data_IF_134445222252
#
_entry.id   IF_134445222252
#
_cell.length_a   1.000
_cell.length_b   1.000
_cell.length_c   1.000
_cell.angle_alpha   90.00
_cell.angle_beta   90.00
_cell.angle_gamma   90.00
#
_symmetry.space_group_name_H-M   'P 1'
#
loop_
_entity.id
_entity.type
_entity.pdbx_description
1 polymer ?
#
# COMPACT_ATOMS: atom_id res chain seq x y z
N UNK A 1 63.74 21.08 -52.84
CA UNK A 1 62.51 21.52 -52.57
C UNK A 1 61.46 20.42 -52.36
N UNK A 2 61.54 20.39 -51.14
CA UNK A 2 60.20 19.52 -50.14
C UNK A 2 59.75 20.37 -48.90
N UNK A 3 58.69 20.35 -49.25
CA UNK A 3 58.39 21.05 -48.14
C UNK A 3 56.62 20.16 -48.33
N UNK A 4 56.27 18.91 -47.13
CA UNK A 4 55.44 18.24 -47.00
C UNK A 4 54.53 18.80 -46.16
N UNK A 5 53.14 18.52 -46.55
CA UNK A 5 51.49 18.81 -46.19
C UNK A 5 51.65 18.91 -44.62
N UNK A 6 50.78 19.91 -43.96
CA UNK A 6 50.14 19.70 -42.73
C UNK A 6 48.81 19.31 -42.89
N UNK A 7 48.68 18.01 -42.58
CA UNK A 7 46.97 17.59 -41.80
C UNK A 7 47.21 16.81 -40.72
N UNK A 8 46.40 18.43 -39.72
CA UNK A 8 46.43 17.90 -37.98
C UNK A 8 44.89 17.40 -38.06
N UNK A 9 45.46 16.15 -37.74
CA UNK A 9 44.08 15.12 -37.50
C UNK A 9 43.08 15.82 -36.48
N UNK A 10 41.80 15.66 -36.50
CA UNK A 10 40.82 16.43 -35.64
C UNK A 10 40.96 15.61 -33.93
N UNK A 11 41.17 16.82 -33.20
CA UNK A 11 41.21 15.90 -31.80
C UNK A 11 40.16 15.48 -31.14
N UNK A 12 40.01 14.10 -31.93
CA UNK A 12 38.84 13.73 -31.00
C UNK A 12 38.24 14.07 -29.22
N UNK A 13 37.80 14.62 -28.82
CA UNK A 13 37.50 15.36 -28.04
C UNK A 13 36.98 13.52 -26.76
N UNK A 14 38.25 13.23 -25.99
CA UNK A 14 37.78 12.27 -24.98
C UNK A 14 36.54 12.36 -24.27
N UNK A 15 35.25 12.04 -24.51
CA UNK A 15 34.25 12.32 -23.67
C UNK A 15 35.13 11.81 -22.30
N UNK A 16 34.40 13.35 -21.62
CA UNK A 16 34.67 12.87 -20.12
C UNK A 16 34.01 11.67 -19.24
N UNK A 17 35.30 10.85 -18.65
CA UNK A 17 34.96 9.12 -18.21
C UNK A 17 33.88 9.06 -17.59
N UNK A 18 33.65 10.96 -16.69
CA UNK A 18 32.41 10.31 -15.83
C UNK A 18 30.93 10.50 -16.54
N UNK A 19 30.92 11.63 -17.60
CA UNK A 19 29.87 11.76 -17.93
C UNK A 19 29.72 10.61 -19.15
N UNK A 20 30.63 9.41 -19.62
CA UNK A 20 30.17 8.55 -19.98
C UNK A 20 30.01 7.51 -19.45
N UNK A 21 30.50 7.26 -18.06
CA UNK A 21 30.00 6.41 -16.89
C UNK A 21 28.66 7.21 -16.66
N UNK A 22 28.30 8.19 -16.29
CA UNK A 22 26.92 8.97 -15.98
C UNK A 22 25.72 7.81 -16.98
N UNK A 23 26.07 7.98 -18.38
CA UNK A 23 25.01 8.03 -19.60
C UNK A 23 24.83 6.80 -19.32
N UNK A 24 25.80 5.72 -19.33
CA UNK A 24 25.89 4.71 -18.97
C UNK A 24 24.84 3.83 -17.77
N UNK A 25 24.87 4.25 -16.65
CA UNK A 25 24.00 3.88 -15.32
C UNK A 25 23.06 4.64 -16.22
N UNK A 26 22.53 5.39 -16.33
CA UNK A 26 20.92 5.86 -16.78
C UNK A 26 20.32 5.28 -17.78
N UNK A 27 21.47 4.79 -18.60
CA UNK A 27 20.67 3.46 -19.79
C UNK A 27 20.38 2.28 -18.93
N UNK A 28 21.27 2.65 -18.09
CA UNK A 28 21.40 0.78 -17.27
C UNK A 28 20.40 0.69 -16.44
N UNK A 29 19.16 2.13 -16.28
CA UNK A 29 18.16 2.33 -15.07
C UNK A 29 18.95 2.16 -13.70
N UNK A 30 20.22 2.44 -13.66
CA UNK A 30 20.76 2.69 -12.25
C UNK A 30 20.96 4.00 -11.95
N UNK A 31 19.55 4.66 -11.79
CA UNK A 31 18.88 6.17 -11.36
C UNK A 31 19.46 6.32 -10.01
N UNK A 32 19.54 5.51 -8.79
CA UNK A 32 20.04 5.95 -7.54
C UNK A 32 21.68 5.74 -7.45
N UNK A 33 21.83 4.74 -8.07
CA UNK A 33 23.65 4.99 -8.29
C UNK A 33 23.98 5.76 -9.41
N UNK A 34 23.21 6.45 -10.18
CA UNK A 34 23.90 8.09 -11.06
C UNK A 34 23.70 9.13 -10.14
N UNK A 35 22.55 9.37 -9.47
CA UNK A 35 22.78 10.77 -8.39
C UNK A 35 23.67 10.17 -7.42
N UNK A 36 23.96 9.33 -7.10
CA UNK A 36 24.98 9.49 -6.24
C UNK A 36 26.66 9.19 -6.71
N UNK A 37 26.77 8.81 -8.02
CA UNK A 37 27.93 9.46 -8.65
C UNK A 37 28.22 10.47 -8.91
N UNK A 38 27.03 11.06 -9.14
CA UNK A 38 26.92 12.82 -9.50
C UNK A 38 27.30 13.44 -8.17
N UNK A 39 26.64 13.14 -6.86
CA UNK A 39 26.56 13.83 -5.41
C UNK A 39 28.32 14.07 -5.37
N UNK A 40 29.21 12.70 -5.99
CA UNK A 40 30.27 12.28 -5.62
C UNK A 40 31.48 12.98 -6.32
N UNK A 41 30.98 13.37 -7.63
CA UNK A 41 31.59 14.40 -8.55
C UNK A 41 31.89 16.04 -7.94
N UNK A 42 31.35 16.65 -6.89
CA UNK A 42 30.83 17.30 -6.78
C UNK A 42 31.34 17.63 -4.83
N UNK A 43 31.51 16.73 -4.67
CA UNK A 43 31.86 16.56 -2.86
C UNK A 43 33.13 15.64 -2.61
N UNK A 44 34.24 16.35 -1.56
CA UNK A 44 35.56 16.13 -1.24
C UNK A 44 34.72 14.53 -0.43
N UNK A 45 33.73 14.35 -0.20
CA UNK A 45 33.63 12.78 0.71
C UNK A 45 33.86 11.73 -0.54
N UNK A 46 34.13 11.94 -1.54
CA UNK A 46 34.57 10.62 -2.62
C UNK A 46 35.86 10.47 -2.08
N UNK A 47 36.53 11.28 -1.99
CA UNK A 47 38.26 11.54 -2.07
C UNK A 47 38.83 10.68 -0.96
N UNK A 48 37.65 10.57 0.23
CA UNK A 48 38.22 9.58 1.05
C UNK A 48 37.95 8.40 1.29
N UNK A 49 37.40 7.64 0.41
CA UNK A 49 36.97 6.44 0.11
C UNK A 49 37.83 5.26 -0.54
N UNK A 50 37.99 4.20 -0.35
CA UNK A 50 38.20 3.47 -0.89
C UNK A 50 37.73 2.74 -2.04
N UNK A 51 38.12 2.61 -3.02
CA UNK A 51 37.20 1.84 -4.32
C UNK A 51 36.29 0.96 -4.13
N UNK A 52 36.40 0.15 -3.31
CA UNK A 52 35.60 -0.67 -2.88
C UNK A 52 34.38 -0.61 -1.69
N UNK A 53 34.41 0.52 -0.68
CA UNK A 53 33.67 1.35 -0.02
C UNK A 53 32.83 2.30 -1.13
N UNK A 54 33.57 2.95 -2.40
CA UNK A 54 33.29 4.23 -2.97
C UNK A 54 31.89 2.95 -3.61
N UNK A 55 32.30 1.83 -4.49
CA UNK A 55 31.43 0.84 -4.85
C UNK A 55 30.12 0.16 -4.39
N UNK A 56 30.26 -0.41 -2.92
CA UNK A 56 29.68 -0.48 -2.25
C UNK A 56 28.18 0.96 -1.82
N UNK A 57 29.19 1.97 -1.62
CA UNK A 57 28.02 3.20 -1.23
C UNK A 57 27.40 3.06 -2.85
N UNK A 58 27.53 3.24 -3.32
CA UNK A 58 27.15 3.57 -4.96
C UNK A 58 25.60 2.05 -5.01
N UNK A 59 26.08 1.27 -4.79
CA UNK A 59 25.19 0.15 -5.16
C UNK A 59 24.65 0.08 -3.50
N UNK A 60 24.45 0.67 -2.60
CA UNK A 60 23.86 1.06 -1.54
C UNK A 60 22.56 2.22 -2.00
N UNK A 61 22.73 2.85 -2.52
CA UNK A 61 22.38 3.92 -2.90
C UNK A 61 20.94 3.51 -4.14
N UNK A 62 21.53 2.52 -5.26
CA UNK A 62 20.46 1.86 -5.88
C UNK A 62 19.54 1.16 -5.26
N UNK A 63 20.34 0.41 -4.60
CA UNK A 63 19.40 -0.25 -3.62
C UNK A 63 17.74 0.52 -3.08
N UNK A 64 18.59 1.49 -2.35
CA UNK A 64 17.62 2.28 -1.56
C UNK A 64 16.82 3.13 -2.51
N UNK A 65 17.33 3.92 -3.52
CA UNK A 65 16.22 3.57 -4.61
C UNK A 65 15.36 3.09 -5.19
N UNK A 66 15.40 1.98 -5.35
CA UNK A 66 14.44 1.04 -5.93
C UNK A 66 13.62 0.41 -5.02
N UNK A 67 14.37 0.24 -4.20
CA UNK A 67 12.94 -0.32 -2.52
C UNK A 67 12.61 0.97 -2.53
N UNK A 68 12.97 2.16 -2.41
CA UNK A 68 11.81 3.17 -1.76
C UNK A 68 10.63 3.37 -3.17
N UNK A 69 10.86 2.59 -4.66
CA UNK A 69 10.31 3.56 -5.89
C UNK A 69 9.53 2.07 -5.83
N UNK A 70 9.30 0.73 -5.49
CA UNK A 70 9.00 -0.21 -5.56
C UNK A 70 7.77 0.07 -4.10
N UNK A 71 7.85 0.56 -3.14
CA UNK A 71 6.98 0.82 -1.93
C UNK A 71 5.96 2.01 -2.75
N UNK A 72 6.85 3.16 -3.23
CA UNK A 72 5.65 4.11 -3.52
C UNK A 72 4.86 3.86 -4.98
N UNK A 73 5.34 2.85 -5.87
CA UNK A 73 4.43 1.76 -6.73
C UNK A 73 3.36 1.22 -5.88
N UNK A 74 3.92 0.65 -4.83
CA UNK A 74 2.36 -0.15 -3.89
C UNK A 74 1.55 0.64 -3.40
N UNK A 75 2.49 1.32 -2.35
CA UNK A 75 1.38 3.06 -2.06
C UNK A 75 0.38 3.52 -2.92
N UNK A 76 0.96 3.90 -4.63
CA UNK A 76 0.06 4.36 -5.58
C UNK A 76 -0.93 3.23 -6.08
N UNK A 77 -0.60 2.21 -6.07
CA UNK A 77 -1.25 1.35 -6.45
C UNK A 77 -2.50 0.62 -5.70
N UNK A 78 -2.39 0.67 -4.13
CA UNK A 78 -3.56 1.04 -3.14
C UNK A 78 -4.54 1.91 -3.25
N UNK A 79 -4.48 2.89 -3.92
CA UNK A 79 -5.43 3.91 -3.89
C UNK A 79 -6.09 4.15 -2.09
N UNK A 80 -4.95 4.79 -1.48
CA UNK A 80 -6.11 4.80 -0.30
C UNK A 80 -6.35 6.45 -0.37
N UNK A 81 -7.41 6.72 0.63
CA UNK A 81 -7.85 8.09 0.53
C UNK A 81 -7.10 9.19 0.93
N UNK A 82 -5.93 8.80 1.83
CA UNK A 82 -4.99 9.51 2.17
C UNK A 82 -3.79 8.93 2.68
N UNK A 83 -2.75 9.72 3.35
CA UNK A 83 -2.07 9.33 3.70
C UNK A 83 -2.02 8.82 4.88
N UNK A 84 -2.19 7.96 5.72
CA UNK A 84 -1.71 7.44 6.97
C UNK A 84 -0.77 7.03 7.90
N UNK A 85 -0.31 7.15 9.02
CA UNK A 85 1.11 6.46 9.29
C UNK A 85 1.02 6.14 10.86
N UNK A 86 1.53 4.79 11.30
CA UNK A 86 0.92 4.28 12.35
C UNK A 86 1.65 5.04 13.57
N UNK A 87 2.36 6.06 13.20
CA UNK A 87 3.53 6.91 14.14
C UNK A 87 2.30 7.99 14.50
N UNK A 88 1.25 8.30 13.54
CA UNK A 88 0.42 8.82 14.26
C UNK A 88 -0.67 8.91 14.93
N UNK A 89 -0.53 7.81 15.05
CA UNK A 89 -1.87 6.92 16.42
C UNK A 89 -1.44 7.31 17.45
N UNK A 90 -2.28 8.33 17.88
CA UNK A 90 -3.05 8.68 19.20
C UNK A 90 -3.57 7.72 19.92
N UNK A 91 -2.89 7.27 21.05
CA UNK A 91 -2.81 6.17 22.17
C UNK A 91 -3.29 6.71 23.53
N UNK A 92 -2.99 8.24 23.99
CA UNK A 92 -3.69 9.03 24.93
C UNK A 92 -5.53 8.72 24.82
N UNK A 93 -5.64 8.77 23.67
CA UNK A 93 -7.18 9.21 23.60
C UNK A 93 -8.14 7.75 23.85
N UNK A 94 -8.68 7.94 24.97
CA UNK A 94 -9.71 6.55 25.55
C UNK A 94 -10.85 6.47 24.53
N UNK A 95 -10.25 5.43 23.54
CA UNK A 95 -11.64 5.18 22.60
C UNK A 95 -11.35 3.46 22.51
N UNK A 96 -10.89 2.71 23.03
CA UNK A 96 -10.60 1.26 22.80
C UNK A 96 -9.89 0.66 22.32
N UNK A 97 -8.60 1.69 22.02
CA UNK A 97 -7.68 1.01 21.27
C UNK A 97 -6.61 0.83 22.41
N UNK A 98 -5.88 -0.34 22.17
CA UNK A 98 -4.64 -1.26 22.95
C UNK A 98 -3.57 -1.06 22.06
N UNK A 99 -2.88 -0.17 22.86
CA UNK A 99 -1.23 -0.57 21.79
C UNK A 99 -0.37 -1.60 22.21
N UNK A 100 -0.53 -2.71 22.75
CA UNK A 100 -0.24 -3.95 22.78
C UNK A 100 -0.63 -4.40 21.29
N UNK A 101 -2.21 -4.73 21.56
CA UNK A 101 -2.59 -5.31 20.04
C UNK A 101 -2.71 -4.83 19.03
N UNK A 102 -2.22 -3.00 18.87
CA UNK A 102 -2.09 -2.68 18.13
C UNK A 102 -0.95 -3.32 17.12
N UNK A 103 0.73 -3.03 18.33
CA UNK A 103 1.93 -3.50 17.79
C UNK A 103 1.63 -5.01 17.34
N UNK A 104 1.34 -5.72 17.88
CA UNK A 104 0.89 -7.48 16.87
C UNK A 104 -0.09 -7.20 15.75
N UNK A 105 -0.99 -6.74 15.30
CA UNK A 105 -1.19 -5.83 14.09
C UNK A 105 -0.85 -5.54 12.88
N UNK A 106 0.56 -4.53 13.51
CA UNK A 106 1.95 -4.03 12.66
C UNK A 106 2.75 -5.14 12.35
N UNK A 107 3.13 -6.08 13.34
CA UNK A 107 3.74 -7.42 12.55
C UNK A 107 3.58 -7.51 11.26
N UNK A 108 2.25 -7.68 10.97
CA UNK A 108 1.53 -8.20 9.40
C UNK A 108 1.50 -9.51 9.48
N UNK A 109 1.41 -10.20 10.44
CA UNK A 109 1.33 -12.11 10.97
C UNK A 109 -0.15 -12.09 10.24
N UNK A 110 -0.90 -11.86 11.16
CA UNK A 110 -2.47 -11.69 10.12
C UNK A 110 -2.58 -11.51 8.88
N UNK A 111 -1.76 -10.49 7.97
CA UNK A 111 -2.04 -10.80 6.83
C UNK A 111 -1.15 -11.75 6.21
N UNK A 112 -0.01 -12.42 6.85
CA UNK A 112 1.09 -13.69 6.16
C UNK A 112 -0.20 -14.58 6.17
N UNK A 113 -0.94 -14.67 7.51
CA UNK A 113 -1.72 -16.09 7.96
C UNK A 113 -3.23 -15.96 7.38
N UNK A 114 -3.62 -14.84 6.41
CA UNK A 114 -4.68 -14.72 5.66
C UNK A 114 -6.01 -14.66 6.69
N UNK A 115 -5.37 -14.00 7.66
CA UNK A 115 -6.69 -13.82 8.79
C UNK A 115 -7.17 -12.24 8.22
N UNK A 116 -8.37 -12.11 8.48
CA UNK A 116 -9.49 -10.97 8.69
C UNK A 116 -8.76 -9.75 10.05
N UNK A 117 -9.32 -8.68 10.01
CA UNK A 117 -9.32 -7.80 10.79
C UNK A 117 -10.35 -6.69 10.95
N UNK A 118 -11.34 -6.78 11.43
CA UNK A 118 -12.30 -5.88 11.50
C UNK A 118 -12.46 -4.63 12.96
N UNK A 119 -12.75 -3.62 12.30
CA UNK A 119 -11.96 -2.51 12.26
C UNK A 119 -13.71 -1.89 12.91
N UNK A 120 -14.33 -1.82 14.01
CA UNK A 120 -15.78 -1.36 14.42
C UNK A 120 -15.67 -0.10 15.40
N UNK A 121 -17.29 0.69 15.19
CA UNK A 121 -17.50 1.83 16.07
C UNK A 121 -17.92 3.24 15.21
N UNK A 122 -18.79 4.32 16.10
CA UNK A 122 -18.91 5.39 15.88
C UNK A 122 -18.66 5.88 14.68
N UNK A 123 -19.21 7.34 14.51
CA UNK A 123 -18.13 7.96 13.36
C UNK A 123 -17.54 8.87 13.81
N UNK A 124 -16.21 8.94 13.34
CA UNK A 124 -15.50 9.68 13.79
C UNK A 124 -14.31 9.13 14.99
N UNK A 125 -14.57 7.77 15.17
CA UNK A 125 -13.72 7.02 16.19
C UNK A 125 -12.24 7.11 15.77
N UNK A 126 -12.04 6.89 14.37
CA UNK A 126 -10.78 6.86 13.76
C UNK A 126 -10.25 5.32 13.23
N UNK A 127 -11.61 4.68 12.43
CA UNK A 127 -11.31 3.37 11.70
C UNK A 127 -11.14 3.69 10.52
N UNK A 128 -11.51 4.06 9.99
CA UNK A 128 -11.11 4.34 8.51
C UNK A 128 -9.21 5.00 8.49
N UNK A 129 -8.97 5.14 9.39
CA UNK A 129 -7.44 5.69 9.91
C UNK A 129 -6.74 4.36 10.12
N UNK A 130 -7.27 4.10 10.97
CA UNK A 130 -6.45 2.92 11.52
C UNK A 130 -6.18 1.79 10.22
N UNK A 131 -7.40 1.48 9.47
CA UNK A 131 -7.01 0.44 8.23
C UNK A 131 -6.34 1.12 7.34
N UNK A 132 -6.05 2.42 7.16
CA UNK A 132 -5.47 2.98 6.06
C UNK A 132 -4.00 3.23 6.64
N UNK A 133 -3.39 3.38 8.12
CA UNK A 133 -2.39 3.58 8.46
C UNK A 133 -1.62 1.97 8.26
N UNK A 134 -2.52 1.11 8.74
CA UNK A 134 -1.98 -0.52 8.61
C UNK A 134 -1.73 -1.22 7.29
N UNK A 135 -2.56 -0.54 6.39
CA UNK A 135 -2.57 -0.57 4.91
C UNK A 135 -1.11 0.05 3.98
N UNK A 136 -0.71 1.30 5.35
CA UNK A 136 0.40 2.21 4.40
C UNK A 136 1.59 1.18 4.86
N UNK A 137 1.67 0.48 6.53
CA UNK A 137 2.90 -0.31 7.10
C UNK A 137 2.71 -1.65 6.10
N UNK A 138 1.78 -1.90 5.47
CA UNK A 138 1.72 -3.30 5.13
C UNK A 138 2.39 -2.83 3.67
N UNK A 139 1.81 -1.91 2.68
CA UNK A 139 2.83 -1.47 1.55
C UNK A 139 3.96 -1.32 2.04
N UNK A 140 4.91 -0.57 3.05
CA UNK A 140 5.83 -0.15 3.21
C UNK A 140 6.98 -1.68 3.41
N UNK A 141 6.37 -2.76 4.00
CA UNK A 141 6.87 -3.71 4.04
C UNK A 141 6.47 -4.88 2.30
N UNK A 142 6.28 -4.40 1.69
CA UNK A 142 6.47 -4.76 0.11
C UNK A 142 4.87 -5.90 -0.07
N UNK A 143 3.67 -5.49 1.09
CA UNK A 143 2.40 -5.84 1.09
C UNK A 143 2.21 -5.41 -0.11
N UNK A 144 1.04 -6.09 -0.96
CA UNK A 144 0.25 -5.40 -2.22
C UNK A 144 -1.00 -5.44 -1.54
N UNK A 145 -1.28 -4.23 -1.38
CA UNK A 145 -2.56 -3.75 -0.83
C UNK A 145 -3.23 -2.93 -1.59
N UNK A 146 -4.86 -3.18 -1.45
CA UNK A 146 -6.30 -2.23 -2.18
C UNK A 146 -6.79 -1.83 -1.30
N UNK A 147 -7.26 -0.29 -0.78
CA UNK A 147 -8.11 0.22 -0.55
C UNK A 147 -9.06 0.75 -0.92
N UNK A 148 -10.08 0.46 -0.88
CA UNK A 148 -11.95 0.93 -1.30
C UNK A 148 -12.93 1.63 -0.52
N UNK A 149 -13.96 2.25 -0.14
CA UNK A 149 -14.79 2.55 0.06
C UNK A 149 -15.94 1.34 -0.25
N UNK A 150 -16.08 0.44 0.16
CA UNK A 150 -17.34 -0.63 -0.02
C UNK A 150 -18.34 -0.63 -0.78
N UNK A 151 -19.20 0.66 -0.44
CA UNK A 151 -20.06 0.77 -1.59
C UNK A 151 -19.55 1.32 -3.05
N UNK A 152 -18.51 1.76 -3.01
CA UNK A 152 -18.23 2.82 -4.10
C UNK A 152 -17.81 1.64 -5.22
N UNK A 153 -17.03 0.50 -4.30
CA UNK A 153 -16.24 -0.86 -5.22
C UNK A 153 -17.36 -1.64 -5.96
N UNK A 154 -18.08 -2.08 -4.59
CA UNK A 154 -19.83 -3.13 -5.15
C UNK A 154 -19.99 -2.13 -6.53
N UNK A 155 -20.43 -1.00 -5.81
CA UNK A 155 -20.81 -0.08 -7.22
C UNK A 155 -20.40 -0.51 -8.76
N UNK A 156 -19.15 -0.07 -8.71
CA UNK A 156 -18.39 0.01 -10.13
C UNK A 156 -17.91 -1.57 -10.14
N UNK A 157 -18.39 -2.47 -9.39
CA UNK A 157 -18.28 -4.20 -10.15
C UNK A 157 -19.44 -4.53 -10.68
N UNK A 158 -20.50 -3.71 -9.84
CA UNK A 158 -21.93 -4.07 -10.65
C UNK A 158 -21.89 -3.32 -12.00
N UNK A 159 -21.33 -2.30 -12.14
CA UNK A 159 -21.03 -1.72 -13.59
C UNK A 159 -20.36 -2.70 -14.34
N UNK A 160 -19.32 -3.22 -14.22
CA UNK A 160 -18.47 -3.96 -14.74
C UNK A 160 -18.90 -4.82 -14.98
N UNK A 161 -19.79 -5.85 -14.24
CA UNK A 161 -20.97 -6.62 -14.32
C UNK A 161 -20.98 -6.53 -15.86
N UNK A 162 -22.15 -5.68 -15.99
CA UNK A 162 -23.28 -4.92 -17.07
C UNK A 162 -22.32 -5.20 -18.20
N UNK A 163 -21.65 -4.33 -18.12
CA UNK A 163 -20.35 -4.99 -19.37
C UNK A 163 -19.76 -5.77 -19.57
N UNK A 164 -19.39 -6.67 -19.13
CA UNK A 164 -18.83 -7.96 -19.16
C UNK A 164 -17.49 -7.69 -19.27
N UNK A 165 -16.68 -6.85 -17.98
CA UNK A 165 -15.86 -6.73 -17.85
C UNK A 165 -14.92 -7.03 -16.23
N UNK A 166 -15.94 -7.50 -15.31
CA UNK A 166 -15.72 -7.93 -13.92
C UNK A 166 -14.62 -8.70 -14.37
N UNK A 167 -14.15 -9.70 -14.37
CA UNK A 167 -13.16 -10.37 -14.23
C UNK A 167 -12.01 -9.74 -14.45
N UNK A 168 -11.52 -8.73 -15.61
CA UNK A 168 -10.49 -7.72 -15.20
C UNK A 168 -10.32 -7.64 -13.54
N UNK A 169 -11.57 -6.45 -13.15
CA UNK A 169 -11.24 -6.12 -11.63
C UNK A 169 -11.29 -7.12 -10.95
N UNK A 170 -12.19 -8.32 -10.77
CA UNK A 170 -11.97 -9.19 -10.18
C UNK A 170 -10.65 -9.67 -10.07
N UNK A 171 -9.69 -10.12 -10.99
CA UNK A 171 -8.18 -10.22 -11.31
C UNK A 171 -7.28 -9.17 -10.20
N UNK A 172 -7.72 -8.07 -10.27
CA UNK A 172 -7.02 -6.85 -9.83
C UNK A 172 -6.81 -6.88 -8.22
N UNK A 173 -7.98 -7.22 -7.66
CA UNK A 173 -8.44 -7.58 -6.23
C UNK A 173 -8.12 -8.55 -6.00
N UNK A 174 -7.90 -9.85 -6.83
CA UNK A 174 -7.63 -10.90 -6.30
C UNK A 174 -5.74 -10.84 -6.15
N UNK A 175 -5.19 -10.33 -6.65
CA UNK A 175 -3.70 -10.02 -6.98
C UNK A 175 -3.37 -9.10 -5.56
N UNK A 176 -4.14 -8.32 -4.49
CA UNK A 176 -3.43 -7.73 -3.52
C UNK A 176 -3.51 -8.85 -2.45
N UNK A 177 -2.86 -8.91 -1.31
CA UNK A 177 -2.60 -9.33 -0.32
C UNK A 177 -3.26 -9.15 0.92
N UNK A 178 -3.30 -7.97 1.10
CA UNK A 178 -4.41 -7.14 2.21
C UNK A 178 -5.22 -6.48 1.23
N UNK A 179 -6.87 -6.22 1.71
CA UNK A 179 -8.12 -5.80 0.60
C UNK A 179 -8.79 -5.20 2.04
N UNK A 180 -8.51 -4.21 2.05
CA UNK A 180 -9.42 -2.44 3.03
C UNK A 180 -10.42 -2.35 2.26
N UNK A 181 -11.52 -2.52 2.94
CA UNK A 181 -12.98 -2.43 2.92
C UNK A 181 -13.68 -1.10 3.88
N UNK A 182 -13.65 0.33 3.50
CA UNK A 182 -14.13 0.82 4.47
C UNK A 182 -15.54 1.51 4.34
N UNK A 183 -15.72 1.81 5.33
CA UNK A 183 -17.13 2.02 5.25
C UNK A 183 -18.40 1.15 5.30
N UNK A 184 -17.70 -0.50 5.52
CA UNK A 184 -18.68 -1.45 5.49
C UNK A 184 -20.01 -1.30 5.73
N UNK A 185 -21.14 -1.71 4.94
CA UNK A 185 -22.57 -2.41 5.78
C UNK A 185 -23.15 -0.67 6.14
N UNK A 186 -22.63 0.15 5.91
CA UNK A 186 -22.78 1.59 6.28
C UNK A 186 -24.64 1.47 5.62
N UNK A 187 -24.60 1.21 4.26
CA UNK A 187 -26.01 1.12 3.26
C UNK A 187 -25.92 -0.56 3.11
N UNK A 188 -27.10 -0.80 3.42
CA UNK A 188 -27.58 -2.43 2.87
C UNK A 188 -26.89 -2.89 1.51
N UNK A 189 -26.49 -4.33 1.27
CA UNK A 189 -25.90 -4.23 0.08
C UNK A 189 -27.59 -4.79 -0.48
N UNK A 190 -27.57 -4.74 -1.60
CA UNK A 190 -28.95 -4.73 -2.73
C UNK A 190 -28.09 -6.12 -3.38
N UNK A 191 -29.67 -6.59 -4.05
CA UNK A 191 -29.52 -8.21 -5.05
C UNK A 191 -28.44 -8.48 -5.70
N UNK A 192 -28.01 -7.30 -5.98
CA UNK A 192 -26.72 -7.44 -7.06
C UNK A 192 -25.26 -7.46 -6.51
N UNK A 193 -25.30 -6.75 -5.88
CA UNK A 193 -24.12 -6.87 -4.75
C UNK A 193 -23.55 -7.93 -3.91
N UNK A 194 -24.64 -8.35 -3.59
CA UNK A 194 -23.80 -9.51 -2.66
C UNK A 194 -23.38 -10.72 -2.87
N UNK A 195 -24.12 -11.37 -4.66
CA UNK A 195 -23.17 -12.33 -4.74
C UNK A 195 -21.73 -11.68 -5.31
N UNK A 196 -21.35 -10.35 -5.69
CA UNK A 196 -20.40 -9.90 -5.90
C UNK A 196 -19.55 -9.96 -4.57
N UNK A 197 -20.15 -9.25 -3.22
CA UNK A 197 -19.20 -9.46 -2.26
C UNK A 197 -18.96 -10.94 -1.98
N UNK A 198 -19.74 -11.83 -2.05
CA UNK A 198 -19.57 -13.31 -1.85
C UNK A 198 -18.05 -14.05 -2.66
N UNK A 199 -18.25 -13.62 -3.96
CA UNK A 199 -16.94 -14.07 -5.05
C UNK A 199 -15.53 -13.20 -4.22
N UNK A 200 -15.61 -12.40 -3.76
CA UNK A 200 -14.35 -11.28 -3.62
C UNK A 200 -14.19 -12.27 -2.05
N UNK A 201 -14.75 -12.68 -1.57
CA UNK A 201 -14.73 -13.33 0.12
C UNK A 201 -14.46 -14.65 -0.55
N UNK A 202 -14.57 -15.57 -0.85
CA UNK A 202 -14.78 -16.83 -1.24
C UNK A 202 -13.05 -16.86 -2.32
N UNK A 203 -12.78 -16.15 -2.79
CA UNK A 203 -11.34 -16.02 -3.54
C UNK A 203 -10.36 -15.94 -2.43
N UNK A 204 -10.52 -15.16 -1.16
CA UNK A 204 -9.59 -14.90 -0.31
C UNK A 204 -9.72 -15.64 0.64
N UNK A 205 -10.62 -16.38 1.16
CA UNK A 205 -11.10 -17.27 2.06
C UNK A 205 -9.56 -17.97 2.72
N UNK A 206 -9.29 -18.30 3.71
CA UNK A 206 -8.13 -19.25 4.32
C UNK A 206 -7.11 -18.73 3.14
N UNK A 207 -6.87 -17.66 2.52
CA UNK A 207 -5.43 -17.07 1.27
C UNK A 207 -5.22 -16.11 1.36
N UNK A 208 -5.75 -14.78 1.81
CA UNK A 208 -5.77 -13.46 1.44
C UNK A 208 -6.31 -12.59 2.79
N UNK A 209 -5.93 -11.68 3.11
CA UNK A 209 -6.42 -11.03 4.37
C UNK A 209 -7.50 -10.18 4.19
N UNK A 210 -8.69 -9.40 4.58
CA UNK A 210 -9.62 -8.22 4.29
C UNK A 210 -9.69 -8.03 5.59
N UNK A 211 -9.28 -6.51 5.66
CA UNK A 211 -9.42 -5.44 6.76
C UNK A 211 -10.68 -4.81 6.44
N UNK A 212 -12.02 -4.89 7.38
CA UNK A 212 -13.28 -4.29 7.13
C UNK A 212 -13.32 -3.48 8.27
N UNK A 213 -13.55 -2.09 7.85
CA UNK A 213 -13.97 -0.71 9.29
C UNK A 213 -15.28 -0.49 8.54
N UNK A 214 -16.06 -0.68 10.21
CA UNK A 214 -17.58 -0.49 9.76
C UNK A 214 -18.18 0.15 10.95
N UNK A 215 -19.23 0.90 10.70
CA UNK A 215 -19.72 1.75 11.74
C UNK A 215 -21.09 0.68 12.92
N UNK A 216 -21.46 -0.43 11.79
CA UNK A 216 -22.58 -1.34 12.25
C UNK A 216 -21.61 -2.60 12.66
N UNK A 217 -22.05 -2.98 14.59
CA UNK A 217 -21.68 -3.90 15.05
C UNK A 217 -21.23 -5.49 13.99
N UNK A 218 -20.54 -6.21 14.68
CA UNK A 218 -20.56 -7.63 13.36
C UNK A 218 -21.61 -7.92 13.66
N UNK A 219 -22.63 -8.43 15.09
CA UNK A 219 -23.84 -9.07 14.94
C UNK A 219 -24.60 -8.54 14.01
N UNK A 220 -24.69 -6.99 13.56
CA UNK A 220 -25.83 -6.56 12.67
C UNK A 220 -25.27 -6.65 11.24
N UNK A 221 -23.91 -7.26 11.00
CA UNK A 221 -23.65 -7.50 9.44
C UNK A 221 -24.77 -8.66 8.47
N UNK A 222 -25.19 -9.77 9.45
CA UNK A 222 -26.01 -10.72 9.14
C UNK A 222 -27.05 -9.29 8.35
N UNK A 223 -28.23 -8.64 9.41
CA UNK A 223 -29.14 -8.37 8.39
C UNK A 223 -28.71 -6.69 7.44
N UNK A 224 -27.61 -6.54 7.51
CA UNK A 224 -27.04 -5.61 6.49
C UNK A 224 -26.52 -6.18 5.73
N UNK A 225 -26.30 -7.18 5.04
CA UNK A 225 -26.58 -8.19 3.87
C UNK A 225 -27.70 -8.66 3.42
N UNK A 226 -28.68 -8.71 4.35
CA UNK A 226 -29.92 -9.02 4.02
C UNK A 226 -30.60 -10.21 3.32
N UNK A 227 -29.80 -11.10 2.94
CA UNK A 227 -29.91 -12.34 2.48
C UNK A 227 -29.53 -13.92 3.47
N UNK A 228 -30.32 -14.79 3.68
CA UNK A 228 -29.89 -15.39 4.74
C UNK A 228 -28.93 -16.24 4.53
N UNK A 229 -28.99 -16.75 3.09
CA UNK A 229 -27.61 -17.82 2.55
C UNK A 229 -26.65 -17.54 2.47
N UNK A 230 -26.67 -15.79 1.65
CA UNK A 230 -25.36 -15.37 1.44
C UNK A 230 -24.62 -14.88 2.89
N UNK A 231 -25.41 -14.29 3.61
CA UNK A 231 -24.85 -13.88 4.87
C UNK A 231 -24.66 -14.43 5.93
N UNK A 232 -25.00 -15.92 5.93
CA UNK A 232 -24.14 -16.97 6.17
C UNK A 232 -22.84 -17.54 5.89
N UNK A 233 -23.16 -17.60 4.40
CA UNK A 233 -21.93 -17.89 3.91
C UNK A 233 -20.73 -16.90 3.96
N UNK A 234 -20.73 -15.69 3.86
CA UNK A 234 -20.33 -14.56 3.65
C UNK A 234 -19.42 -14.65 5.26
N UNK A 235 -20.21 -14.32 6.56
CA UNK A 235 -19.91 -14.43 7.77
C UNK A 235 -19.08 -15.60 8.13
N UNK A 236 -19.42 -16.45 8.07
CA UNK A 236 -18.34 -18.41 8.09
C UNK A 236 -17.28 -18.33 7.94
N UNK A 237 -17.04 -17.44 6.71
CA UNK A 237 -15.85 -17.17 5.80
C UNK A 237 -14.83 -16.35 6.26
N UNK A 238 -15.42 -14.83 6.94
CA UNK A 238 -14.80 -13.58 7.30
C UNK A 238 -14.63 -13.69 8.83
N UNK A 239 -15.76 -14.28 9.75
CA UNK A 239 -15.77 -14.29 10.86
C UNK A 239 -14.92 -14.97 11.84
N UNK A 240 -15.08 -16.38 11.47
CA UNK A 240 -13.99 -17.61 12.16
C UNK A 240 -12.43 -17.22 12.17
N UNK A 241 -11.94 -16.44 11.25
CA UNK A 241 -10.39 -15.91 11.49
C UNK A 241 -10.18 -14.97 11.43
N UNK A 242 -10.94 -13.93 12.30
CA UNK A 242 -10.88 -12.26 12.64
C UNK A 242 -10.35 -11.87 13.85
N UNK A 243 -9.42 -10.99 13.59
CA UNK A 243 -9.23 -10.09 15.24
C UNK A 243 -10.24 -8.64 14.65
N UNK A 244 -10.17 -8.20 15.95
CA UNK A 244 -11.49 -6.96 15.94
C UNK A 244 -11.18 -6.69 17.09
N UNK A 245 -10.76 -4.66 16.98
CA UNK A 245 -10.74 -3.92 17.40
C UNK A 245 -12.48 -2.71 17.33
N UNK A 246 -12.68 -2.81 18.71
CA UNK A 246 -14.11 -2.35 18.75
C UNK A 246 -13.59 -0.49 18.93
N UNK A 247 -13.46 0.51 18.96
CA UNK A 247 -13.59 1.61 19.04
C UNK A 247 -15.01 2.25 19.25
N UNK A 248 -14.63 3.36 20.83
CA UNK A 248 -15.91 3.80 21.41
C UNK A 248 -15.60 5.22 21.82
N UNK A 249 -16.27 5.96 22.10
CA UNK A 249 -15.98 7.71 22.81
C UNK A 249 -16.26 8.45 21.43
N UNK A 250 -16.00 9.68 22.03
CA UNK A 250 -15.86 10.93 20.79
C UNK A 250 -15.25 10.66 19.59
N UNK A 251 -15.72 11.87 18.65
CA UNK A 251 -15.67 11.76 17.13
C UNK A 251 -13.90 12.60 17.15
N UNK A 252 -13.02 12.00 16.97
CA UNK A 252 -12.00 12.66 16.86
C UNK A 252 -11.74 13.88 15.63
N UNK A 253 -12.81 14.06 15.05
CA UNK A 253 -12.27 15.61 14.08
C UNK A 253 -12.87 16.22 14.68
N UNK A 254 -14.23 16.09 15.86
CA UNK A 254 -14.22 17.32 16.79
C UNK A 254 -13.09 17.76 17.46
N UNK A 255 -12.85 16.59 18.39
CA UNK A 255 -11.86 17.25 19.13
C UNK A 255 -10.40 17.75 19.13
N UNK A 256 -10.14 17.80 17.12
CA UNK A 256 -9.34 18.46 16.58
C UNK A 256 -9.60 19.84 16.66
N UNK A 257 -10.81 19.81 16.31
CA UNK A 257 -11.64 21.50 15.92
C UNK A 257 -12.15 22.11 16.96
N UNK A 258 -12.05 21.34 18.25
CA UNK A 258 -12.24 21.78 19.61
C UNK A 258 -10.41 22.73 20.32
N UNK A 259 -9.51 22.05 19.24
CA UNK A 259 -8.26 22.98 20.31
C UNK A 259 -7.65 23.77 18.90
#
# INVERSE_FOLDING_TARGET
>A
METTNSKTAPIVQEKDQNQVTLDLMRRMRLTGMANAFEESLTSTYAEAMTPDGFISWLMAREWDYRSSAAIDRLIRGASFRYNAYPEEIDYSISRGLNQNQMERLLSLDFVRQGQNLFITGSAGTGKSFLATAIGYHACKNGIRTLYSNTSKLLSSLKVAKAKNTIETELKKIERCQLLILDDAFLVPLDAKERPILLEIIEDRHDRKSIVMASQLPVENWYDAIGDQAVADAVLDRIVHSSHRIELFGESIRKMKAKK
#
